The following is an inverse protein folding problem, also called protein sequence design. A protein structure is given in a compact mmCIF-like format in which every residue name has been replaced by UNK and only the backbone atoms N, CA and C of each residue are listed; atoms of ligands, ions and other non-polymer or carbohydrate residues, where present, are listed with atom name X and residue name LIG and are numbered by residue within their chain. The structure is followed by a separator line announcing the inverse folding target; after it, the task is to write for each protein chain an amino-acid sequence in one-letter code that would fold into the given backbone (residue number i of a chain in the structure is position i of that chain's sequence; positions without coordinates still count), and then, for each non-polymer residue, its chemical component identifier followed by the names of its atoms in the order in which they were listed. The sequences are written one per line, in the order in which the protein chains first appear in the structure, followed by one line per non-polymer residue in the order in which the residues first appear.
data_IF_344268407210
#
_entry.id   IF_344268407210
#
_cell.length_a   1.000
_cell.length_b   1.000
_cell.length_c   1.000
_cell.angle_alpha   90.00
_cell.angle_beta   90.00
_cell.angle_gamma   90.00
#
_symmetry.space_group_name_H-M   'P 1'
#
loop_
_entity.id
_entity.type
_entity.pdbx_description
1 polymer ?
#
# COMPACT_ATOMS: atom_id res chain seq x y z
N UNK A 1 23.43 38.98 13.07
CA UNK A 1 22.61 39.82 13.23
C UNK A 1 21.20 39.20 12.58
N UNK A 2 20.20 38.86 13.56
CA UNK A 2 19.70 37.91 13.61
C UNK A 2 17.96 37.75 12.99
N UNK A 3 17.67 36.86 11.99
CA UNK A 3 16.67 36.15 11.33
C UNK A 3 15.22 36.35 12.09
N UNK A 4 15.63 36.27 13.23
CA UNK A 4 14.24 36.97 14.14
C UNK A 4 13.84 38.74 13.87
N UNK A 5 15.43 39.25 13.97
CA UNK A 5 14.64 41.02 13.57
C UNK A 5 14.07 41.21 12.43
N UNK A 6 14.53 40.45 11.30
CA UNK A 6 14.16 40.56 9.83
C UNK A 6 12.19 40.04 9.87
N UNK A 7 11.61 39.06 10.09
CA UNK A 7 10.91 38.69 10.08
C UNK A 7 9.76 40.01 11.33
N UNK A 8 9.93 40.32 12.65
CA UNK A 8 9.69 41.20 13.21
C UNK A 8 9.64 42.52 12.44
N UNK A 9 10.19 42.99 11.86
CA UNK A 9 10.03 44.24 11.15
C UNK A 9 9.26 44.03 9.84
N UNK A 10 8.91 43.10 9.41
CA UNK A 10 8.04 42.76 8.11
C UNK A 10 6.82 42.58 8.41
N UNK A 11 6.87 41.63 9.73
CA UNK A 11 4.96 41.51 10.33
C UNK A 11 4.59 42.78 10.80
N UNK A 12 5.40 43.80 11.06
CA UNK A 12 5.06 45.08 11.65
C UNK A 12 4.08 45.78 10.27
N UNK A 13 4.79 45.69 9.41
CA UNK A 13 3.64 45.94 8.50
C UNK A 13 2.49 45.48 7.50
N UNK A 14 2.01 44.18 7.80
CA UNK A 14 1.01 43.10 7.31
C UNK A 14 0.06 43.42 8.27
N UNK A 15 0.07 43.11 9.89
CA UNK A 15 -0.99 42.59 10.55
C UNK A 15 -0.87 43.82 11.71
N UNK A 16 -2.02 44.44 11.57
CA UNK A 16 -1.92 45.46 12.34
C UNK A 16 -3.16 45.27 13.80
N UNK A 17 -3.72 44.08 13.94
CA UNK A 17 -4.83 43.60 14.87
C UNK A 17 -4.06 42.71 15.53
N UNK A 18 -4.37 42.87 16.80
CA UNK A 18 -4.07 41.91 18.13
C UNK A 18 -4.36 40.41 17.54
N UNK A 19 -6.04 40.85 16.88
CA UNK A 19 -6.83 38.95 16.42
C UNK A 19 -5.92 38.73 14.84
N UNK A 20 -5.29 39.36 14.19
CA UNK A 20 -3.94 39.26 13.16
C UNK A 20 -2.72 38.70 13.37
N UNK A 21 -2.59 38.84 14.96
CA UNK A 21 -1.15 38.19 15.16
C UNK A 21 -1.84 37.20 15.53
N UNK A 22 -2.85 36.67 16.60
CA UNK A 22 -3.21 35.70 17.37
C UNK A 22 -3.49 34.26 15.79
N UNK A 23 -4.07 34.87 14.78
CA UNK A 23 -4.71 34.20 13.85
C UNK A 23 -3.40 33.93 13.11
N UNK A 24 -2.60 34.36 12.67
CA UNK A 24 -1.03 34.08 12.61
C UNK A 24 -0.01 32.86 13.26
N UNK A 25 -0.47 33.54 14.61
CA UNK A 25 0.07 32.61 15.68
C UNK A 25 -0.20 31.08 15.86
N UNK A 26 -1.65 31.12 15.62
CA UNK A 26 -2.64 29.57 15.31
C UNK A 26 -1.67 29.37 14.21
N UNK A 27 -2.21 29.64 12.64
CA UNK A 27 -1.72 29.08 11.75
C UNK A 27 -0.38 28.64 12.06
N UNK A 28 0.49 29.01 12.26
CA UNK A 28 1.98 28.73 12.51
C UNK A 28 2.20 27.38 13.57
N UNK A 29 1.64 27.54 14.51
CA UNK A 29 1.52 26.61 15.01
C UNK A 29 0.35 25.47 14.73
N UNK A 30 -0.31 25.59 13.54
CA UNK A 30 -0.66 24.08 12.91
C UNK A 30 0.17 24.04 11.33
N UNK A 31 0.69 24.56 11.18
CA UNK A 31 1.48 24.09 9.96
C UNK A 31 2.61 22.97 10.63
N UNK A 32 1.66 21.47 9.52
CA UNK A 32 2.67 20.31 9.92
C UNK A 32 3.95 20.95 9.90
N UNK A 33 4.63 19.79 10.74
CA UNK A 33 6.24 19.50 10.84
C UNK A 33 6.60 19.19 9.79
N UNK A 34 7.99 19.86 9.52
CA UNK A 34 8.88 19.03 7.77
C UNK A 34 10.03 18.40 8.43
N UNK A 35 9.98 16.92 7.57
CA UNK A 35 11.10 16.47 7.82
C UNK A 35 11.64 15.85 6.63
N UNK A 36 13.28 15.96 5.67
CA UNK A 36 13.42 15.41 5.21
C UNK A 36 13.25 13.68 4.77
N UNK A 37 12.20 14.02 3.48
CA UNK A 37 11.87 12.42 2.81
C UNK A 37 12.98 11.60 2.58
N UNK A 38 13.37 10.37 3.19
CA UNK A 38 14.01 9.46 2.61
C UNK A 38 13.69 8.86 1.92
N UNK A 39 14.52 8.54 0.56
CA UNK A 39 14.20 7.94 -0.73
C UNK A 39 13.04 7.02 -0.48
N UNK A 40 12.18 6.75 -2.01
CA UNK A 40 11.11 5.84 -1.82
C UNK A 40 11.67 4.19 -1.67
N UNK A 41 12.86 4.12 -2.25
CA UNK A 41 14.01 2.97 -2.32
C UNK A 41 15.43 3.48 -2.00
N UNK A 42 15.97 1.98 -1.40
CA UNK A 42 17.57 2.13 -0.46
C UNK A 42 18.23 1.88 -2.09
N UNK A 43 18.34 3.71 -2.41
CA UNK A 43 19.69 3.85 -2.82
C UNK A 43 21.32 3.30 -3.15
N UNK A 44 21.53 3.51 -1.36
CA UNK A 44 22.68 2.54 -1.55
C UNK A 44 22.68 1.43 -1.71
N UNK A 45 21.75 0.34 -1.88
CA UNK A 45 21.44 -0.88 -2.18
C UNK A 45 21.42 -1.25 -3.49
N UNK A 46 21.13 -0.24 -4.54
CA UNK A 46 20.97 -0.32 -5.86
C UNK A 46 21.85 -1.33 -6.42
N UNK A 47 22.98 -0.86 -6.29
CA UNK A 47 24.05 -2.02 -7.20
C UNK A 47 23.81 -3.45 -7.08
N UNK A 48 23.69 -3.63 -5.55
CA UNK A 48 23.95 -4.97 -4.99
C UNK A 48 22.61 -5.78 -5.25
N UNK A 49 21.64 -4.48 -5.87
CA UNK A 49 20.06 -5.60 -5.99
C UNK A 49 20.28 -6.03 -6.81
N UNK A 50 20.83 -4.84 -8.25
CA UNK A 50 20.54 -4.74 -9.52
C UNK A 50 22.02 -6.64 -9.92
N UNK A 51 22.64 -6.79 -9.06
CA UNK A 51 24.01 -7.58 -9.45
C UNK A 51 23.02 -9.29 -9.11
N UNK A 52 21.59 -8.65 -7.85
CA UNK A 52 21.12 -9.70 -7.32
C UNK A 52 20.10 -10.91 -8.22
N UNK A 53 19.40 -9.58 -8.65
CA UNK A 53 18.42 -9.40 -10.20
C UNK A 53 19.02 -10.36 -10.99
N UNK A 54 19.66 -9.70 -11.84
CA UNK A 54 21.14 -10.36 -13.15
C UNK A 54 20.87 -11.55 -12.48
N UNK A 55 21.53 -12.52 -11.70
CA UNK A 55 21.79 -13.79 -11.07
C UNK A 55 20.21 -14.16 -10.85
N UNK A 56 19.47 -13.82 -10.70
CA UNK A 56 18.25 -14.71 -10.58
C UNK A 56 18.10 -15.05 -12.04
N UNK A 57 17.86 -13.78 -12.39
CA UNK A 57 17.78 -13.67 -14.29
C UNK A 57 18.13 -14.73 -14.85
N UNK A 58 19.21 -15.16 -14.79
CA UNK A 58 20.65 -15.96 -15.39
C UNK A 58 19.68 -18.03 -14.97
N UNK A 59 19.64 -17.68 -13.69
CA UNK A 59 19.29 -18.86 -13.13
C UNK A 59 18.02 -19.13 -13.54
N UNK A 60 17.19 -18.05 -13.95
CA UNK A 60 15.72 -18.34 -14.73
C UNK A 60 15.85 -19.38 -16.32
N UNK A 61 16.67 -18.35 -16.52
CA UNK A 61 16.72 -18.92 -18.11
C UNK A 61 17.76 -20.25 -18.10
N UNK A 62 18.16 -21.02 -17.33
CA UNK A 62 18.99 -21.68 -17.03
C UNK A 62 18.10 -23.20 -16.95
N UNK A 63 16.91 -22.54 -15.98
CA UNK A 63 15.65 -23.24 -15.69
C UNK A 63 14.70 -23.79 -17.03
N UNK A 64 14.68 -25.30 -16.99
CA UNK A 64 13.36 -25.91 -18.04
C UNK A 64 11.90 -25.37 -18.16
N UNK A 65 11.66 -24.17 -16.66
CA UNK A 65 10.70 -23.36 -17.32
C UNK A 65 10.43 -22.74 -19.05
N UNK A 66 9.17 -22.50 -19.04
CA UNK A 66 9.17 -21.79 -20.55
C UNK A 66 8.38 -20.69 -19.91
N UNK A 67 7.52 -20.73 -18.94
CA UNK A 67 7.00 -19.66 -18.56
C UNK A 67 7.29 -18.47 -18.76
N UNK A 68 6.55 -16.63 -19.39
CA UNK A 68 6.71 -15.93 -19.49
C UNK A 68 8.42 -15.45 -20.22
N UNK A 69 8.37 -16.55 -21.38
CA UNK A 69 9.65 -16.22 -22.22
C UNK A 69 8.91 -15.15 -23.42
N UNK A 70 9.51 -14.61 -23.76
CA UNK A 70 9.34 -13.41 -24.82
C UNK A 70 9.32 -15.06 -26.31
N UNK A 71 9.08 -14.16 -27.47
CA UNK A 71 9.16 -14.92 -28.79
C UNK A 71 10.48 -15.36 -29.16
N UNK A 72 11.66 -14.57 -28.86
CA UNK A 72 13.03 -14.84 -28.84
C UNK A 72 13.39 -15.80 -27.67
N UNK A 73 12.52 -16.49 -27.26
CA UNK A 73 13.07 -17.38 -25.96
C UNK A 73 13.64 -17.25 -24.48
N UNK A 74 13.30 -15.68 -24.81
CA UNK A 74 14.61 -14.69 -23.08
C UNK A 74 13.27 -14.71 -22.22
N UNK A 75 13.55 -14.77 -21.03
CA UNK A 75 12.85 -14.31 -20.12
C UNK A 75 13.18 -13.17 -19.05
N UNK A 76 12.02 -11.84 -19.49
CA UNK A 76 12.08 -10.83 -18.88
C UNK A 76 11.38 -10.74 -17.38
N UNK A 77 11.43 -9.92 -16.27
CA UNK A 77 10.76 -9.66 -15.16
C UNK A 77 9.60 -8.64 -15.81
N UNK A 78 8.57 -8.65 -15.26
CA UNK A 78 7.80 -7.36 -15.13
C UNK A 78 8.25 -6.84 -14.73
N UNK A 79 7.55 -5.47 -15.00
CA UNK A 79 7.81 -4.34 -14.21
C UNK A 79 7.19 -4.45 -12.60
N UNK A 80 6.33 -4.89 -12.12
CA UNK A 80 5.59 -5.65 -10.98
C UNK A 80 6.67 -5.94 -10.35
N UNK A 81 7.64 -6.99 -11.08
CA UNK A 81 8.02 -8.02 -10.39
C UNK A 81 9.48 -6.98 -9.97
N UNK A 82 10.29 -6.53 -11.06
CA UNK A 82 11.16 -5.78 -10.71
C UNK A 82 11.03 -4.93 -9.44
N UNK A 83 10.28 -3.97 -9.60
CA UNK A 83 9.85 -3.45 -8.48
C UNK A 83 9.73 -4.16 -7.13
N UNK A 84 9.22 -5.12 -7.14
CA UNK A 84 9.08 -6.37 -5.81
C UNK A 84 10.84 -6.99 -5.45
N UNK A 85 11.69 -6.99 -6.26
CA UNK A 85 13.17 -6.99 -5.79
C UNK A 85 13.93 -5.90 -5.42
N UNK A 86 12.95 -4.82 -6.19
CA UNK A 86 13.59 -3.49 -5.17
C UNK A 86 13.33 -2.99 -3.82
N UNK A 87 11.94 -3.39 -3.31
CA UNK A 87 11.35 -2.62 -2.30
C UNK A 87 11.49 -4.18 -0.90
N UNK A 88 11.56 -5.50 -1.36
CA UNK A 88 12.06 -6.27 -0.36
C UNK A 88 13.30 -6.37 0.39
N UNK A 89 13.10 -6.61 1.47
CA UNK A 89 14.17 -6.51 1.95
C UNK A 89 15.44 -7.06 1.83
N UNK A 90 16.84 -6.77 1.77
CA UNK A 90 17.69 -7.18 1.26
C UNK A 90 18.27 -8.82 1.80
N UNK A 91 18.34 -9.11 2.92
CA UNK A 91 17.77 -10.29 3.30
C UNK A 91 17.23 -11.37 2.72
N UNK A 92 15.77 -10.92 2.21
CA UNK A 92 15.26 -12.10 1.67
C UNK A 92 15.47 -12.02 -0.18
N UNK A 93 16.04 -10.91 -0.55
CA UNK A 93 16.51 -10.90 -2.10
C UNK A 93 17.49 -12.34 -2.03
N UNK A 94 18.65 -11.93 -1.31
CA UNK A 94 19.61 -13.06 -1.14
C UNK A 94 19.16 -14.48 -0.88
N UNK A 95 18.09 -14.45 -0.34
CA UNK A 95 17.53 -15.82 0.28
C UNK A 95 16.96 -16.53 -0.84
N UNK A 96 15.97 -15.43 -1.52
CA UNK A 96 16.07 -15.78 -3.50
C UNK A 96 16.97 -16.90 -4.25
N UNK A 97 17.63 -16.22 -4.34
CA UNK A 97 19.13 -16.70 -4.63
C UNK A 97 19.10 -18.13 -4.04
N UNK A 98 19.27 -18.44 -3.22
CA UNK A 98 19.49 -19.70 -2.31
C UNK A 98 18.54 -20.87 -2.34
N UNK A 99 17.53 -20.52 -2.87
CA UNK A 99 16.25 -21.29 -2.50
C UNK A 99 16.12 -22.00 -4.15
N UNK A 100 15.69 -23.12 -4.19
CA UNK A 100 14.74 -23.67 -5.66
C UNK A 100 13.30 -22.96 -6.12
N UNK A 101 13.17 -21.54 -5.49
CA UNK A 101 12.12 -21.11 -5.52
C UNK A 101 11.95 -20.20 -7.36
N UNK A 102 13.47 -20.26 -7.99
CA UNK A 102 13.71 -19.39 -9.31
C UNK A 102 12.43 -19.94 -10.23
N UNK A 103 11.99 -21.22 -10.12
CA UNK A 103 11.05 -21.54 -11.42
C UNK A 103 9.26 -20.79 -10.92
N UNK A 104 9.63 -20.59 -10.07
CA UNK A 104 8.21 -20.02 -9.18
C UNK A 104 7.76 -18.69 -9.41
N UNK A 105 9.18 -17.85 -10.06
CA UNK A 105 8.54 -16.07 -10.02
C UNK A 105 7.99 -15.85 -10.89
N UNK A 106 7.61 -16.61 -12.53
CA UNK A 106 6.45 -16.30 -12.88
C UNK A 106 5.08 -16.64 -12.64
N UNK A 107 4.96 -17.24 -11.17
CA UNK A 107 3.81 -17.39 -10.76
C UNK A 107 3.74 -16.57 -9.42
N UNK A 108 4.51 -15.61 -8.89
CA UNK A 108 3.67 -14.65 -8.53
C UNK A 108 2.81 -13.80 -8.56
N UNK A 109 1.62 -14.13 -8.13
CA UNK A 109 0.54 -13.39 -8.30
C UNK A 109 0.61 -12.14 -7.52
N UNK A 110 1.11 -11.00 -8.29
CA UNK A 110 1.76 -9.87 -7.28
C UNK A 110 0.39 -9.15 -7.88
N UNK A 111 -0.18 -9.28 -8.54
CA UNK A 111 -1.17 -8.25 -9.19
C UNK A 111 -2.66 -8.89 -8.25
N UNK A 112 -2.91 -9.99 -8.03
CA UNK A 112 -3.95 -10.43 -7.29
C UNK A 112 -3.89 -9.94 -5.91
N UNK A 113 -2.57 -10.20 -5.33
CA UNK A 113 -1.76 -9.81 -4.00
C UNK A 113 -2.26 -8.17 -3.93
N UNK A 114 -2.40 -7.04 -4.83
CA UNK A 114 -2.08 -5.83 -4.65
C UNK A 114 -3.59 -5.51 -5.00
N UNK A 115 -4.38 -6.25 -5.69
CA UNK A 115 -6.12 -5.93 -5.73
C UNK A 115 -6.98 -6.35 -4.23
N UNK A 116 -6.41 -7.52 -3.83
CA UNK A 116 -6.69 -7.84 -2.66
C UNK A 116 -5.97 -7.09 -1.09
N UNK A 117 -5.01 -6.90 -1.35
CA UNK A 117 -4.74 -5.52 0.00
C UNK A 117 -4.20 -4.34 -0.62
N UNK A 118 -4.86 -3.82 -1.35
CA UNK A 118 -5.29 -2.35 -1.55
C UNK A 118 -6.46 -2.43 -1.88
N UNK A 119 -6.91 -2.78 -2.34
CA UNK A 119 -8.54 -2.40 -2.65
C UNK A 119 -9.59 -3.47 -2.09
N UNK A 120 -9.36 -4.79 -1.57
CA UNK A 120 -9.82 -5.38 -1.30
C UNK A 120 -10.60 -6.02 -1.41
N UNK A 121 -10.67 -6.19 -3.19
CA UNK A 121 -10.67 -7.15 -4.48
C UNK A 121 -10.43 -8.72 -4.62
N UNK A 122 -11.13 -9.58 -3.85
CA UNK A 122 -10.90 -10.89 -4.32
C UNK A 122 -10.67 -10.99 -6.31
N UNK A 123 -9.69 -11.93 -6.48
CA UNK A 123 -9.89 -12.11 -8.12
C UNK A 123 -10.83 -13.29 -7.99
N UNK A 124 -10.96 -12.86 -9.10
CA UNK A 124 -12.49 -14.00 -9.81
C UNK A 124 -12.15 -15.60 -9.44
N UNK A 125 -10.69 -16.01 -10.01
CA UNK A 125 -10.39 -17.45 -9.97
C UNK A 125 -10.61 -18.16 -8.37
N UNK A 126 -10.19 -17.12 -7.11
CA UNK A 126 -10.07 -17.16 -5.85
C UNK A 126 -11.89 -17.67 -5.94
N UNK A 127 -12.69 -16.96 -6.07
CA UNK A 127 -14.62 -16.72 -5.59
C UNK A 127 -14.41 -18.73 -6.62
N UNK A 128 -14.48 -19.28 -7.13
CA UNK A 128 -15.01 -19.69 -8.15
C UNK A 128 -14.33 -21.47 -7.48
N UNK A 129 -12.92 -21.01 -7.21
CA UNK A 129 -12.12 -22.77 -6.24
C UNK A 129 -13.22 -23.03 -5.17
N UNK A 130 -13.16 -21.66 -4.09
CA UNK A 130 -13.79 -22.49 -3.30
C UNK A 130 -15.74 -21.84 -3.19
N UNK A 131 -15.98 -21.86 -4.58
CA UNK A 131 -17.48 -22.23 -4.68
C UNK A 131 -17.90 -24.37 -4.93
N UNK A 132 -16.92 -24.77 -5.56
CA UNK A 132 -16.45 -25.94 -5.75
C UNK A 132 -16.36 -27.16 -5.06
N UNK A 133 -15.60 -26.27 -3.72
CA UNK A 133 -15.25 -27.54 -2.67
C UNK A 133 -16.72 -28.25 -1.75
N UNK A 134 -17.54 -29.04 -2.67
CA UNK A 134 -18.41 -29.38 -1.83
C UNK A 134 -18.57 -30.83 -3.11
N UNK A 135 -17.81 -32.17 -3.22
CA UNK A 135 -17.92 -33.12 -3.97
C UNK A 135 -18.17 -34.25 -3.16
N UNK A 136 -19.59 -33.79 -2.22
CA UNK A 136 -20.41 -35.19 -1.99
C UNK A 136 -21.11 -35.68 -2.91
N UNK A 137 -21.79 -36.90 -3.09
CA UNK A 137 -23.11 -37.18 -4.20
C UNK A 137 -24.20 -36.62 -3.88
N UNK A 138 -24.76 -36.39 -4.84
CA UNK A 138 -26.32 -35.75 -4.57
C UNK A 138 -27.02 -37.32 -3.77
N UNK A 139 -27.22 -36.74 -2.46
CA UNK A 139 -28.07 -37.68 -1.78
C UNK A 139 -29.55 -36.38 -1.58
N UNK A 140 -31.01 -36.81 -2.44
CA UNK A 140 -31.91 -36.33 -2.66
C UNK A 140 -32.48 -36.32 -1.21
N UNK A 141 -31.81 -35.18 -0.83
CA UNK A 141 -33.56 -34.60 0.02
C UNK A 141 -33.06 -32.94 0.72
N UNK A 142 -33.98 -31.74 0.52
CA UNK A 142 -33.39 -30.91 0.95
C UNK A 142 -33.05 -29.35 0.24
N UNK A 143 -33.80 -28.94 -0.05
CA UNK A 143 -34.18 -27.57 -0.44
C UNK A 143 -32.81 -26.98 -0.26
N UNK A 144 -32.28 -26.52 -1.34
CA UNK A 144 -31.86 -24.84 -2.01
C UNK A 144 -31.55 -23.95 -1.06
N UNK A 145 -30.87 -23.76 0.06
CA UNK A 145 -30.37 -22.25 0.65
C UNK A 145 -28.81 -22.60 0.28
N UNK A 146 -28.40 -22.21 -1.21
CA UNK A 146 -26.91 -21.32 -1.22
C UNK A 146 -27.00 -20.45 -0.11
N UNK A 147 -26.18 -20.07 0.95
CA UNK A 147 -26.20 -19.80 1.73
C UNK A 147 -25.11 -18.63 1.26
N UNK A 148 -25.68 -17.64 0.96
CA UNK A 148 -24.56 -16.57 0.98
C UNK A 148 -24.17 -16.11 2.49
N UNK A 149 -22.68 -16.03 2.17
CA UNK A 149 -22.14 -15.93 3.84
C UNK A 149 -22.37 -14.10 3.60
N UNK A 150 -22.97 -13.83 4.73
CA UNK A 150 -23.54 -12.48 5.23
C UNK A 150 -22.15 -12.01 6.00
N UNK A 151 -21.37 -10.75 5.19
CA UNK A 151 -20.28 -10.18 5.49
C UNK A 151 -21.12 -9.68 6.88
N UNK A 152 -19.61 -9.29 7.93
CA UNK A 152 -19.51 -8.74 9.24
C UNK A 152 -20.08 -7.29 8.39
N UNK A 153 -20.95 -6.38 9.49
CA UNK A 153 -21.52 -4.97 9.14
C UNK A 153 -19.75 -4.46 9.57
N UNK A 154 -19.98 -2.82 9.03
CA UNK A 154 -19.22 -2.24 10.11
C UNK A 154 -19.46 -1.96 10.97
N UNK A 155 -18.36 -1.19 11.91
CA UNK A 155 -18.52 -0.90 13.44
C UNK A 155 -18.66 0.77 13.40
N UNK A 156 -19.93 1.22 13.77
CA UNK A 156 -20.07 2.29 14.26
C UNK A 156 -19.63 2.86 14.94
N UNK A 157 -19.46 2.55 16.17
CA UNK A 157 -18.21 2.72 17.24
C UNK A 157 -17.10 2.66 16.96
N UNK A 158 -16.13 2.07 16.18
CA UNK A 158 -15.03 2.24 16.10
C UNK A 158 -14.82 3.21 14.80
N UNK A 159 -15.42 3.32 14.03
CA UNK A 159 -15.87 4.44 13.06
C UNK A 159 -16.20 6.11 14.00
N UNK A 160 -16.95 6.04 15.08
CA UNK A 160 -16.96 6.97 16.09
C UNK A 160 -15.31 7.45 17.09
N UNK A 161 -14.72 6.19 17.10
CA UNK A 161 -13.58 6.44 17.94
C UNK A 161 -12.42 7.32 16.97
N UNK A 162 -12.68 6.84 15.37
CA UNK A 162 -11.67 7.43 14.68
C UNK A 162 -11.99 9.02 14.63
N UNK A 163 -13.39 9.35 14.14
CA UNK A 163 -13.57 10.34 14.02
C UNK A 163 -13.44 11.35 15.45
N UNK A 164 -13.35 10.92 16.40
CA UNK A 164 -12.79 11.45 17.78
C UNK A 164 -12.06 11.66 18.19
N UNK A 165 -10.79 10.66 17.50
CA UNK A 165 -9.46 10.80 17.83
C UNK A 165 -8.89 12.05 16.45
N UNK A 166 -9.10 12.14 15.44
CA UNK A 166 -8.74 12.73 14.60
C UNK A 166 -9.45 14.21 14.82
N UNK A 167 -10.57 14.47 15.93
CA UNK A 167 -11.22 15.91 15.70
C UNK A 167 -12.01 16.32 14.67
N UNK A 168 -12.81 14.97 13.92
CA UNK A 168 -13.88 15.44 12.96
C UNK A 168 -13.56 15.91 11.64
N UNK A 169 -11.64 16.26 11.43
CA UNK A 169 -11.58 16.64 10.42
C UNK A 169 -10.23 15.63 9.32
N UNK A 170 -9.96 16.00 8.20
CA UNK A 170 -8.79 15.12 7.41
C UNK A 170 -7.89 15.77 8.41
N UNK A 171 -7.12 14.14 8.45
CA UNK A 171 -5.70 14.43 9.38
C UNK A 171 -4.29 14.92 8.90
N UNK A 172 -4.36 15.11 7.48
CA UNK A 172 -3.67 15.42 6.47
C UNK A 172 -3.68 17.25 6.30
N UNK A 173 -5.22 17.62 6.09
CA UNK A 173 -5.19 19.13 5.58
C UNK A 173 -6.34 19.68 6.91
N UNK A 174 -6.62 19.04 7.87
CA UNK A 174 -7.63 20.05 8.58
C UNK A 174 -8.98 20.25 8.27
N UNK A 175 -9.12 19.79 6.99
CA UNK A 175 -10.49 20.35 6.09
C UNK A 175 -11.78 19.33 6.84
N UNK A 176 -12.83 20.06 7.27
CA UNK A 176 -14.41 19.60 7.10
C UNK A 176 -14.59 18.49 6.60
N UNK A 177 -15.27 17.98 7.02
CA UNK A 177 -16.56 16.40 6.34
C UNK A 177 -15.18 15.53 5.88
N UNK A 178 -14.52 15.21 6.98
CA UNK A 178 -13.68 13.78 6.54
C UNK A 178 -14.67 12.90 6.11
N UNK A 179 -14.21 11.50 5.36
CA UNK A 179 -14.47 10.87 5.72
C UNK A 179 -13.86 9.45 6.43
N UNK A 180 -14.04 8.35 7.07
CA UNK A 180 -13.47 7.32 7.58
C UNK A 180 -13.02 6.62 6.39
N UNK A 181 -11.54 5.99 6.70
CA UNK A 181 -11.02 5.28 5.65
C UNK A 181 -10.66 4.59 6.33
N UNK A 182 -10.51 3.21 5.68
CA UNK A 182 -9.46 2.23 6.70
C UNK A 182 -7.80 1.91 5.79
N UNK A 183 -7.15 2.07 6.58
CA UNK A 183 -5.77 1.67 6.09
C UNK A 183 -5.03 0.60 5.31
N UNK A 184 -5.94 -0.67 6.01
CA UNK A 184 -5.60 -2.09 5.29
C UNK A 184 -7.04 -1.97 5.03
N UNK A 185 -7.76 -2.86 3.80
CA UNK A 185 -8.84 -2.77 3.56
C UNK A 185 -9.58 -4.05 4.87
N UNK A 186 -11.00 -3.36 4.98
CA UNK A 186 -11.34 -4.33 5.92
C UNK A 186 -12.28 -5.95 5.29
N UNK A 187 -12.77 -5.65 3.84
CA UNK A 187 -13.00 -7.02 3.23
C UNK A 187 -11.63 -8.13 3.40
N UNK A 188 -10.56 -8.09 3.75
CA UNK A 188 -9.26 -9.17 3.92
C UNK A 188 -10.24 -9.68 4.91
N UNK A 189 -10.89 -9.37 6.09
CA UNK A 189 -11.43 -10.50 7.05
C UNK A 189 -12.70 -10.37 7.42
N UNK A 190 -13.61 -10.00 6.56
CA UNK A 190 -14.82 -9.44 6.55
C UNK A 190 -15.67 -10.93 6.31
N UNK A 191 -15.26 -12.23 5.85
CA UNK A 191 -15.71 -13.12 5.30
C UNK A 191 -14.65 -14.12 5.75
N UNK A 192 -15.19 -15.62 5.68
CA UNK A 192 -14.63 -16.36 5.68
C UNK A 192 -13.69 -16.94 4.51
N UNK A 193 -14.28 -16.38 3.33
CA UNK A 193 -13.20 -16.56 1.49
C UNK A 193 -12.24 -15.24 2.15
N UNK A 194 -12.76 -14.29 2.45
CA UNK A 194 -11.60 -12.67 2.57
C UNK A 194 -10.11 -13.59 3.38
N UNK A 195 -10.28 -13.91 4.41
CA UNK A 195 -9.66 -14.33 5.52
C UNK A 195 -9.03 -16.03 5.27
N UNK A 196 -9.59 -16.36 4.05
CA UNK A 196 -8.66 -17.64 3.76
C UNK A 196 -7.97 -17.89 2.68
N UNK A 197 -8.53 -16.25 1.63
CA UNK A 197 -7.56 -16.35 0.76
C UNK A 197 -5.91 -14.80 1.33
N UNK A 198 -6.50 -14.37 2.54
CA UNK A 198 -5.25 -13.50 3.05
C UNK A 198 -4.69 -14.60 3.88
N UNK A 199 -4.37 -15.71 3.98
CA UNK A 199 -3.58 -16.49 4.64
C UNK A 199 -2.48 -17.23 3.62
N UNK A 200 -2.99 -17.58 2.40
CA UNK A 200 -2.59 -17.62 1.46
C UNK A 200 -1.19 -16.35 0.97
N UNK A 201 -1.78 -15.20 1.12
CA UNK A 201 -0.69 -13.90 0.91
C UNK A 201 0.24 -14.02 1.81
N UNK A 202 0.44 -14.86 2.98
CA UNK A 202 1.40 -14.56 3.99
C UNK A 202 2.60 -14.70 3.48
N UNK A 203 3.18 -15.16 2.14
CA UNK A 203 4.51 -15.45 2.22
C UNK A 203 4.86 -13.83 1.25
N UNK A 204 3.66 -13.33 0.58
CA UNK A 204 4.30 -12.10 0.08
C UNK A 204 4.65 -10.83 0.95
N UNK A 205 3.52 -11.09 2.25
CA UNK A 205 3.92 -10.70 3.04
C UNK A 205 4.94 -10.32 4.20
N UNK A 206 5.49 -11.67 4.34
CA UNK A 206 7.00 -12.05 5.04
C UNK A 206 7.79 -11.46 4.41
N UNK A 207 7.72 -11.55 3.21
CA UNK A 207 8.61 -11.10 2.19
C UNK A 207 9.47 -9.61 2.58
N UNK A 208 7.73 -9.07 1.88
CA UNK A 208 7.59 -7.21 2.11
C UNK A 208 8.22 -6.77 3.60
N UNK A 209 7.88 -7.42 4.49
CA UNK A 209 7.90 -6.73 5.65
C UNK A 209 8.87 -7.06 6.37
N UNK A 210 9.03 -8.45 6.47
CA UNK A 210 10.04 -9.27 7.69
C UNK A 210 9.01 -10.41 8.31
N UNK A 211 9.64 -11.29 8.74
CA UNK A 211 9.41 -12.13 9.68
C UNK A 211 8.38 -12.15 11.17
N UNK A 212 9.34 -10.76 11.61
CA UNK A 212 8.82 -10.41 13.16
C UNK A 212 7.32 -9.77 12.89
N UNK A 213 7.12 -8.58 11.12
CA UNK A 213 6.07 -8.52 11.13
C UNK A 213 5.04 -9.27 11.00
N UNK A 214 5.35 -9.98 10.35
CA UNK A 214 4.10 -11.45 9.79
C UNK A 214 3.95 -11.64 11.01
N UNK A 215 4.17 -12.02 12.04
CA UNK A 215 4.05 -12.76 13.27
C UNK A 215 2.95 -11.89 14.23
N UNK A 216 2.96 -10.84 13.75
CA UNK A 216 2.00 -9.29 14.35
C UNK A 216 1.07 -9.21 13.78
N UNK A 217 1.36 -9.66 12.60
CA UNK A 217 0.26 -9.59 11.38
C UNK A 217 -0.80 -10.91 12.07
N UNK A 218 -0.44 -11.71 11.76
CA UNK A 218 -1.05 -13.26 11.93
C UNK A 218 -2.03 -12.89 13.15
N UNK A 219 -1.60 -12.64 14.07
CA UNK A 219 -2.12 -12.30 15.07
C UNK A 219 -2.97 -10.97 15.34
N UNK A 220 -3.37 -10.18 14.46
CA UNK A 220 -3.82 -9.29 14.33
C UNK A 220 -5.19 -9.08 13.09
N UNK A 221 -4.85 -9.90 12.15
CA UNK A 221 -5.42 -9.72 11.39
C UNK A 221 -6.28 -11.19 10.93
N UNK A 222 -5.94 -12.37 11.26
CA UNK A 222 -6.02 -13.73 11.33
C UNK A 222 -7.04 -14.19 12.98
N UNK A 223 -7.22 -13.48 13.58
CA UNK A 223 -7.47 -13.59 15.32
C UNK A 223 -8.91 -14.10 14.87
N UNK A 224 -10.18 -13.18 14.26
CA UNK A 224 -11.62 -13.55 14.05
C UNK A 224 -11.87 -12.31 13.06
N UNK A 225 -12.64 -13.06 12.24
CA UNK A 225 -14.20 -12.55 11.54
C UNK A 225 -13.95 -11.01 11.96
N UNK A 226 -13.53 -10.04 10.42
CA UNK A 226 -14.27 -8.64 10.81
C UNK A 226 -13.38 -7.71 12.16
N UNK A 227 -12.04 -8.48 12.61
CA UNK A 227 -11.38 -8.12 13.49
C UNK A 227 -10.21 -6.88 13.11
N UNK A 228 -10.48 -6.39 12.02
CA UNK A 228 -9.68 -5.32 11.44
C UNK A 228 -10.18 -4.14 11.39
N UNK A 229 -11.31 -4.01 11.07
CA UNK A 229 -12.84 -2.96 11.98
C UNK A 229 -12.55 -2.15 12.86
N UNK A 230 -11.53 -1.83 13.59
CA UNK A 230 -11.22 -0.82 14.09
C UNK A 230 -10.54 0.47 14.08
N UNK A 231 -10.63 1.52 15.20
CA UNK A 231 -9.71 2.59 15.16
C UNK A 231 -8.25 2.53 14.49
N UNK A 232 -7.82 1.82 15.16
CA UNK A 232 -6.35 1.50 15.02
C UNK A 232 -6.04 1.46 13.03
N UNK A 233 -7.34 0.75 12.66
CA UNK A 233 -7.43 0.70 10.88
C UNK A 233 -7.84 1.40 10.56
N UNK A 234 -7.74 2.67 11.05
CA UNK A 234 -8.80 4.14 10.23
C UNK A 234 -7.88 5.01 10.07
N UNK A 235 -8.42 6.06 9.14
CA UNK A 235 -7.92 7.49 9.32
C UNK A 235 -9.31 8.34 8.93
N UNK A 236 -9.17 9.46 9.11
CA UNK A 236 -10.40 10.40 8.90
C UNK A 236 -9.31 11.59 7.68
N UNK A 237 -9.98 11.00 6.66
CA UNK A 237 -9.42 11.98 5.09
C UNK A 237 -10.26 12.56 4.17
N UNK A 238 -10.14 14.00 3.78
CA UNK A 238 -11.27 14.73 3.08
C UNK A 238 -11.15 13.75 1.96
N UNK A 239 -12.43 13.54 1.22
CA UNK A 239 -13.18 12.43 -0.22
C UNK A 239 -11.94 12.43 -0.87
N UNK A 240 -11.63 13.57 -1.27
CA UNK A 240 -10.42 13.66 -2.55
C UNK A 240 -8.92 12.64 -1.96
N UNK A 241 -8.67 12.85 -1.15
CA UNK A 241 -7.52 12.55 -0.06
C UNK A 241 -7.87 10.79 -0.42
N UNK A 242 -8.85 10.24 0.10
CA UNK A 242 -9.00 8.82 0.05
C UNK A 242 -9.18 8.41 -1.16
N UNK A 243 -9.74 9.19 -1.79
CA UNK A 243 -9.64 8.38 -3.46
C UNK A 243 -8.39 8.38 -4.14
N UNK A 244 -7.50 8.90 -3.80
CA UNK A 244 -6.01 9.31 -4.16
C UNK A 244 -5.44 8.30 -3.41
N UNK A 245 -5.92 7.73 -2.40
CA UNK A 245 -4.96 7.24 -1.19
C UNK A 245 -5.50 5.87 -1.95
N UNK A 246 -6.60 5.29 -2.11
CA UNK A 246 -7.19 4.17 -2.63
C UNK A 246 -6.22 3.76 -3.94
N UNK A 247 -5.98 4.76 -5.03
CA UNK A 247 -5.29 4.74 -5.99
C UNK A 247 -3.72 4.71 -5.94
N UNK A 248 -3.28 4.54 -4.75
CA UNK A 248 -1.88 4.58 -4.36
C UNK A 248 -0.99 5.99 -4.80
N UNK A 249 -1.86 7.33 -4.94
CA UNK A 249 -1.32 8.25 -5.40
C UNK A 249 -0.32 9.09 -4.42
N UNK A 250 -0.64 8.72 -2.97
CA UNK A 250 -0.30 9.29 -2.15
C UNK A 250 0.09 7.87 -1.26
N UNK A 251 1.04 7.95 -0.53
CA UNK A 251 1.62 7.29 0.80
C UNK A 251 1.71 7.64 2.08
N UNK A 252 1.60 7.21 2.97
CA UNK A 252 1.89 7.77 4.47
C UNK A 252 3.66 6.53 4.70
N UNK A 253 4.27 7.27 5.31
CA UNK A 253 5.36 6.48 6.14
C UNK A 253 5.25 6.80 7.59
N UNK A 254 5.11 5.45 8.83
CA UNK A 254 5.66 5.72 10.22
C UNK A 254 6.90 6.02 9.99
N UNK A 255 6.71 7.30 10.80
CA UNK A 255 8.80 7.51 10.91
C UNK A 255 9.40 6.85 12.61
N UNK A 256 7.79 6.91 13.67
CA UNK A 256 8.52 6.47 14.81
C UNK A 256 6.87 6.80 15.80
N UNK A 257 6.93 6.06 17.05
CA UNK A 257 6.28 5.49 17.77
C UNK A 257 6.43 6.55 18.73
N UNK A 258 6.39 7.58 19.65
CA UNK A 258 6.82 8.29 20.87
C UNK A 258 5.75 8.43 21.59
N UNK A 259 6.06 8.03 23.38
CA UNK A 259 5.61 8.46 24.51
C UNK A 259 4.35 9.71 24.46
N UNK A 260 3.42 9.37 24.32
CA UNK A 260 2.76 11.14 24.61
C UNK A 260 2.63 11.79 25.69
N UNK A 261 3.57 12.45 26.57
CA UNK A 261 3.72 13.41 27.54
C UNK A 261 2.65 13.53 28.14
N UNK A 262 1.38 14.23 27.91
CA UNK A 262 0.30 14.64 27.84
C UNK A 262 -0.21 13.78 28.75
N UNK A 263 -0.56 12.51 28.10
CA UNK A 263 -1.57 11.31 28.58
C UNK A 263 -0.50 9.93 28.86
N UNK A 264 -0.52 9.61 30.02
CA UNK A 264 -0.03 8.32 30.35
C UNK A 264 -0.68 7.18 29.53
N UNK A 265 -0.44 6.17 29.23
CA UNK A 265 -0.61 5.24 28.10
C UNK A 265 -1.22 5.23 27.05
N UNK A 266 -0.64 7.02 26.65
CA UNK A 266 -1.11 7.44 25.19
C UNK A 266 0.77 7.57 24.19
N UNK A 267 0.75 7.10 23.02
CA UNK A 267 1.52 7.47 22.00
C UNK A 267 0.92 8.51 21.08
N UNK A 268 2.41 9.21 20.52
CA UNK A 268 2.33 9.75 19.06
C UNK A 268 2.85 9.07 18.28
N UNK A 269 1.90 8.74 17.02
CA UNK A 269 2.40 7.87 15.82
C UNK A 269 2.66 9.19 15.11
N UNK A 270 3.89 9.19 14.50
CA UNK A 270 4.59 10.13 13.07
C UNK A 270 4.02 9.42 11.71
N UNK A 271 3.33 10.18 11.29
CA UNK A 271 3.52 9.64 9.53
C UNK A 271 3.67 10.99 8.89
N UNK A 272 4.60 10.45 8.19
CA UNK A 272 5.36 11.29 6.58
C UNK A 272 4.57 11.22 5.48
N UNK A 273 4.06 12.36 5.12
CA UNK A 273 3.46 12.29 3.85
C UNK A 273 4.12 11.85 2.41
N UNK A 274 3.92 11.31 1.30
CA UNK A 274 4.34 11.00 0.18
C UNK A 274 3.37 11.15 -1.16
N UNK A 275 4.23 12.40 -2.12
CA UNK A 275 3.62 12.27 -3.72
C UNK A 275 4.45 10.79 -3.85
N UNK A 276 3.50 9.66 -4.50
CA UNK A 276 4.01 8.92 -4.93
C UNK A 276 4.54 8.88 -6.45
N UNK A 277 5.45 8.35 -6.89
CA UNK A 277 5.61 8.29 -8.43
C UNK A 277 4.67 7.61 -9.18
N UNK A 278 4.46 8.28 -10.87
CA UNK A 278 3.57 7.67 -11.47
C UNK A 278 4.69 7.67 -13.05
N UNK A 279 5.35 6.70 -13.25
CA UNK A 279 5.95 6.46 -14.16
C UNK A 279 5.09 6.31 -15.39
N UNK A 280 4.94 7.47 -16.21
CA UNK A 280 3.90 8.05 -17.74
C UNK A 280 3.92 6.91 -18.32
N UNK A 281 5.07 5.90 -18.59
CA UNK A 281 4.69 5.02 -19.93
C UNK A 281 4.83 3.44 -19.50
N UNK A 282 5.25 3.32 -17.71
CA UNK A 282 5.42 2.04 -17.62
C UNK A 282 4.12 1.41 -16.97
N UNK A 283 3.81 0.58 -17.75
CA UNK A 283 2.68 -1.00 -17.60
C UNK A 283 3.36 -1.71 -16.13
N UNK A 284 2.48 -2.37 -15.41
CA UNK A 284 2.68 -3.04 -14.21
C UNK A 284 3.22 -4.89 -14.90
N UNK A 285 2.72 -4.73 -15.84
CA UNK A 285 3.06 -6.25 -16.91
C UNK A 285 3.80 -6.51 -18.23
N UNK A 286 4.70 -5.33 -18.48
CA UNK A 286 5.47 -5.30 -19.46
C UNK A 286 6.78 -5.39 -18.88
N UNK A 287 7.54 -6.09 -19.93
CA UNK A 287 8.60 -6.77 -19.60
C UNK A 287 9.70 -5.25 -19.41
N UNK A 288 10.57 -5.57 -17.97
CA UNK A 288 11.43 -4.58 -17.49
C UNK A 288 12.90 -4.67 -17.68
N UNK A 289 13.60 -3.94 -18.10
CA UNK A 289 15.15 -3.84 -17.92
C UNK A 289 15.53 -3.74 -16.83
N UNK A 290 16.44 -4.71 -15.76
CA UNK A 290 16.71 -4.73 -14.22
C UNK A 290 18.12 -3.78 -14.37
N UNK A 291 18.10 -2.57 -14.91
CA UNK A 291 19.03 -1.50 -14.51
C UNK A 291 18.82 -0.31 -13.52
N UNK A 292 19.88 0.52 -14.40
CA UNK A 292 19.62 1.78 -13.77
C UNK A 292 18.68 2.90 -14.46
N UNK A 293 18.36 2.53 -15.80
CA UNK A 293 17.74 3.61 -16.51
C UNK A 293 15.98 3.54 -16.28
N UNK A 294 15.87 1.89 -16.16
CA UNK A 294 14.51 1.62 -15.55
C UNK A 294 13.64 1.80 -14.50
N UNK A 295 15.29 1.82 -13.26
CA UNK A 295 14.84 2.73 -12.12
C UNK A 295 14.40 4.16 -11.90
N UNK A 296 15.40 4.80 -12.61
CA UNK A 296 15.29 6.04 -12.60
C UNK A 296 13.86 6.70 -13.52
N UNK A 297 13.27 5.77 -14.23
CA UNK A 297 12.19 5.55 -14.78
C UNK A 297 10.56 5.58 -14.13
N UNK A 298 10.88 4.75 -12.89
CA UNK A 298 9.86 3.93 -12.26
C UNK A 298 9.53 5.01 -11.27
N UNK A 299 10.60 6.08 -10.77
CA UNK A 299 11.10 6.89 -9.76
C UNK A 299 10.39 8.15 -9.55
N UNK A 300 10.36 8.41 -11.41
CA UNK A 300 9.67 9.70 -11.78
C UNK A 300 8.50 10.31 -10.88
N UNK A 301 8.41 11.47 -10.56
CA UNK A 301 6.72 11.96 -9.94
C UNK A 301 6.54 12.78 -11.29
N UNK A 302 5.74 12.18 -12.56
CA UNK A 302 5.39 12.69 -13.00
C UNK A 302 3.85 13.88 -12.88
N UNK A 303 4.40 15.48 -12.75
CA UNK A 303 3.41 16.46 -12.36
C UNK A 303 2.79 16.53 -13.81
N UNK A 304 1.72 16.06 -14.04
CA UNK A 304 0.25 16.23 -15.33
C UNK A 304 -0.12 17.46 -15.33
N UNK A 305 -0.11 18.23 -16.69
CA UNK A 305 -0.71 19.46 -16.77
C UNK A 305 -2.47 19.63 -16.56
N UNK A 306 -3.43 18.48 -16.28
CA UNK A 306 -4.55 18.40 -16.23
C UNK A 306 -4.73 17.65 -14.70
N UNK A 307 -3.69 17.58 -13.73
CA UNK A 307 -3.78 16.77 -12.66
C UNK A 307 -4.50 17.35 -11.33
N UNK A 308 -5.89 16.71 -11.29
CA UNK A 308 -6.61 17.06 -10.12
C UNK A 308 -5.84 17.48 -9.13
N UNK A 309 -4.48 16.97 -8.46
CA UNK A 309 -4.02 17.55 -7.46
C UNK A 309 -3.75 18.91 -7.89
N UNK A 310 -3.35 19.50 -9.01
CA UNK A 310 -2.18 20.84 -9.30
C UNK A 310 -4.01 21.87 -9.33
N UNK A 311 -5.13 21.35 -9.53
CA UNK A 311 -6.39 22.39 -9.14
C UNK A 311 -6.29 22.22 -7.41
N UNK A 312 -6.31 21.27 -6.01
CA UNK A 312 -6.78 20.95 -5.00
C UNK A 312 -5.88 22.16 -4.87
N UNK A 313 -4.67 21.46 -5.15
CA UNK A 313 -3.08 22.87 -4.45
C UNK A 313 -3.34 23.96 -4.41
N UNK A 314 -4.00 24.62 -5.45
CA UNK A 314 -4.16 26.18 -5.66
C UNK A 314 -5.43 27.03 -4.47
N UNK A 315 -6.70 25.80 -4.60
CA UNK A 315 -7.46 25.82 -3.39
C UNK A 315 -7.26 25.90 -2.27
N UNK A 316 -6.48 25.19 -1.31
CA UNK A 316 -6.14 24.59 -0.44
C UNK A 316 -5.32 25.81 0.38
N UNK A 317 -5.57 25.77 1.51
CA UNK A 317 -4.28 26.88 2.68
C UNK A 317 -3.69 25.93 3.04
N UNK A 318 -3.74 24.99 2.78
CA UNK A 318 -2.03 24.22 3.29
C UNK A 318 -2.05 23.03 2.17
N UNK A 319 -0.79 23.76 1.06
CA UNK A 319 -0.27 22.51 0.00
C UNK A 319 0.45 21.29 0.90
N UNK A 320 -0.17 20.07 0.34
CA UNK A 320 0.35 18.90 0.84
C UNK A 320 1.76 18.58 -0.25
N UNK A 321 2.90 18.42 0.60
CA UNK A 321 4.34 18.50 0.42
C UNK A 321 5.15 17.23 0.96
N UNK A 322 5.34 16.23 0.27
CA UNK A 322 6.27 15.22 0.45
C UNK A 322 7.47 15.58 1.77
N UNK A 323 7.25 15.07 2.84
CA UNK A 323 8.06 15.36 4.12
C UNK A 323 7.61 15.93 5.17
N UNK A 324 5.83 16.18 4.56
CA UNK A 324 5.60 16.95 5.75
C UNK A 324 4.71 15.61 6.92
N UNK A 325 4.87 16.28 8.43
CA UNK A 325 5.14 15.08 9.30
C UNK A 325 3.56 15.20 10.25
N UNK A 326 2.62 14.91 10.21
CA UNK A 326 1.44 14.61 10.74
C UNK A 326 1.57 13.58 12.29
N UNK A 327 0.53 14.13 13.23
CA UNK A 327 0.78 13.51 14.35
C UNK A 327 -0.70 12.94 14.90
N UNK A 328 -0.82 11.60 14.81
CA UNK A 328 -2.03 11.05 15.96
C UNK A 328 -1.86 10.56 17.27
N UNK A 329 -2.70 11.08 18.08
CA UNK A 329 -2.75 10.33 19.40
C UNK A 329 -3.66 9.87 19.84
N UNK A 330 -2.60 8.30 19.93
CA UNK A 330 -4.07 7.16 20.29
C UNK A 330 -3.17 5.88 22.12
N UNK A 331 -3.94 5.40 22.14
CA UNK A 331 -3.57 4.43 23.14
C UNK A 331 -2.17 3.56 22.82
N UNK A 332 -1.52 3.49 23.72
CA UNK A 332 -0.11 2.84 23.16
C UNK A 332 0.02 1.47 22.20
N UNK A 333 -0.93 0.32 22.55
CA UNK A 333 -1.45 -0.77 22.43
C UNK A 333 -1.86 -0.33 20.36
N UNK A 334 -2.78 0.84 20.36
CA UNK A 334 -3.53 1.26 19.07
C UNK A 334 -2.36 1.52 18.36
N UNK A 335 -1.12 2.53 18.81
CA UNK A 335 -0.27 2.77 17.84
C UNK A 335 0.98 1.62 17.27
N UNK A 336 1.33 0.58 17.89
CA UNK A 336 1.66 -0.11 17.55
C UNK A 336 1.01 -0.86 16.46
N UNK A 337 -0.58 -1.33 16.63
CA UNK A 337 -1.47 -1.93 15.72
C UNK A 337 -1.46 -1.00 13.88
N UNK A 338 -1.46 0.31 14.62
CA UNK A 338 -1.89 1.36 13.85
C UNK A 338 -0.30 1.61 12.63
N UNK A 339 0.89 1.52 13.33
CA UNK A 339 1.69 1.08 12.63
C UNK A 339 1.82 0.17 11.58
N UNK A 340 1.61 -1.24 12.20
CA UNK A 340 1.53 -2.02 11.46
C UNK A 340 0.88 -1.99 10.30
N UNK A 341 -0.50 -1.52 10.07
CA UNK A 341 -1.07 -1.53 8.97
C UNK A 341 -0.78 -0.43 7.94
N UNK A 342 0.22 1.12 8.28
CA UNK A 342 0.61 2.23 8.39
C UNK A 342 1.58 0.82 6.99
N UNK A 343 2.40 0.45 7.55
CA UNK A 343 3.79 -0.44 7.12
C UNK A 343 3.33 -1.35 5.82
N UNK A 344 2.70 -2.30 5.92
CA UNK A 344 1.65 -2.91 5.41
C UNK A 344 1.36 -1.67 3.80
N UNK A 345 0.38 -0.62 4.02
CA UNK A 345 -0.10 -0.03 3.19
C UNK A 345 1.37 0.99 2.44
N UNK A 346 2.21 1.13 3.44
CA UNK A 346 3.51 1.46 2.65
C UNK A 346 4.11 0.84 1.76
N UNK A 347 4.27 -0.54 2.18
CA UNK A 347 5.00 -1.60 0.94
C UNK A 347 3.66 -1.59 0.08
N UNK A 348 2.83 -2.22 0.26
CA UNK A 348 1.80 -1.85 -1.11
C UNK A 348 2.18 -0.85 -1.91
N UNK A 349 1.41 0.23 -1.57
CA UNK A 349 1.25 1.76 -2.23
C UNK A 349 3.25 2.03 -2.97
N UNK A 350 4.28 1.51 -2.38
CA UNK A 350 5.39 1.65 -3.32
C UNK A 350 5.48 0.36 -4.37
N UNK A 351 5.00 -0.64 -4.26
CA UNK A 351 5.07 -1.36 -5.28
C UNK A 351 3.94 -1.35 -6.77
N UNK A 352 2.22 -0.35 -5.93
CA UNK A 352 1.53 -0.03 -7.18
C UNK A 352 1.96 1.01 -8.07
N UNK A 353 2.90 2.16 -7.24
CA UNK A 353 3.49 3.46 -7.31
C UNK A 353 4.44 2.96 -8.31
N UNK A 354 5.77 2.60 -8.66
CA UNK A 354 6.83 2.49 -8.84
C UNK A 354 6.55 1.24 -10.22
N UNK A 355 5.63 0.86 -10.19
CA UNK A 355 5.59 -0.17 -11.57
C UNK A 355 4.18 0.63 -12.20
N UNK A 356 4.56 1.59 -12.04
CA UNK A 356 2.77 2.71 -12.74
C UNK A 356 1.25 1.77 -12.66
N UNK A 357 1.00 0.98 -11.35
CA UNK A 357 0.17 0.64 -11.66
C UNK A 357 -0.76 1.76 -10.90
N UNK A 358 -0.03 2.68 -10.30
CA UNK A 358 -1.30 3.95 -9.43
C UNK A 358 -1.79 4.59 -10.16
N UNK A 359 -2.97 4.29 -10.05
CA UNK A 359 -4.31 5.22 -10.80
C UNK A 359 -4.96 4.19 -12.06
N UNK A 360 -4.07 3.32 -12.61
CA UNK A 360 -4.42 2.35 -13.22
C UNK A 360 -4.77 1.10 -13.15
N UNK A 361 -5.35 0.77 -11.63
CA UNK A 361 -5.93 -0.51 -11.89
C UNK A 361 -6.85 -1.41 -12.44
N UNK A 362 -7.31 -0.69 -13.51
CA UNK A 362 -8.20 -1.16 -14.57
C UNK A 362 -6.65 -1.70 -15.46
N UNK A 363 -5.69 -1.51 -15.05
CA UNK A 363 -4.81 -2.49 -16.22
C UNK A 363 -5.01 -3.62 -15.83
N UNK A 364 -5.51 -4.09 -14.77
CA UNK A 364 -5.38 -5.51 -14.07
C UNK A 364 -6.52 -6.56 -14.08
N UNK A 365 -7.79 -5.33 -14.49
CA UNK A 365 -8.59 -5.94 -14.78
C UNK A 365 -8.84 -6.60 -15.77
N UNK A 366 -8.39 -6.04 -17.07
CA UNK A 366 -8.21 -6.76 -18.40
C UNK A 366 -7.31 -7.41 -18.80
N UNK A 367 -6.97 -8.48 -18.13
CA UNK A 367 -6.76 -9.96 -18.33
C UNK A 367 -8.15 -10.34 -19.40
N UNK A 368 -7.52 -10.32 -20.76
CA UNK A 368 -8.10 -11.41 -21.71
C UNK A 368 -8.25 -12.89 -21.33
N UNK A 369 -10.03 -12.98 -21.22
CA UNK A 369 -10.12 -14.07 -21.46
C UNK A 369 -9.32 -14.78 -21.71
N UNK A 370 -8.84 -16.32 -21.52
CA UNK A 370 -8.00 -16.70 -22.25
C UNK A 370 -9.15 -17.74 -23.18
N UNK A 371 -9.55 -17.55 -24.55
CA UNK A 371 -10.52 -18.37 -25.11
C UNK A 371 -9.05 -19.04 -24.81
N UNK A 372 -10.11 -20.55 -24.38
CA UNK A 372 -9.34 -21.77 -24.64
C UNK A 372 -9.29 -21.80 -25.89
N UNK A 373 -7.58 -21.94 -26.75
CA UNK A 373 -7.62 -22.73 -28.23
C UNK A 373 -7.21 -23.71 -27.66
N UNK A 374 -7.68 -24.82 -27.59
CA UNK A 374 -7.15 -26.10 -27.58
C UNK A 374 -6.56 -26.58 -26.20
N UNK A 375 -7.86 -27.14 -25.86
CA UNK A 375 -7.42 -28.23 -24.70
C UNK A 375 -6.60 -29.62 -25.31
N UNK A 376 -5.70 -29.94 -24.23
CA UNK A 376 -4.71 -31.04 -23.82
C UNK A 376 -3.93 -30.63 -22.56
N UNK A 377 -4.78 -31.40 -21.33
CA UNK A 377 -4.13 -31.55 -20.17
C UNK A 377 -2.92 -32.48 -20.35
N UNK A 378 -1.39 -32.22 -20.87
CA UNK A 378 -0.43 -33.31 -19.80
C UNK A 378 0.26 -32.76 -18.75
N UNK A 379 -0.56 -32.89 -17.70
CA UNK A 379 0.32 -32.80 -16.38
C UNK A 379 1.96 -33.40 -16.55
N UNK A 380 2.90 -32.45 -16.14
CA UNK A 380 3.98 -32.73 -16.04
C UNK A 380 4.68 -31.45 -15.80
N UNK A 381 4.43 -32.30 -13.81
CA UNK A 381 5.36 -31.70 -13.08
C UNK A 381 6.30 -32.06 -13.40
N UNK A 382 6.97 -30.41 -13.43
CA UNK A 382 8.69 -30.23 -13.31
C UNK A 382 9.01 -31.12 -11.95
N UNK A 383 9.70 -32.24 -11.93
CA UNK A 383 10.19 -32.85 -10.77
C UNK A 383 12.01 -32.10 -10.60
#
# INVERSE_FOLDING_TARGET
MSTHLLVDYQLRVVFQSLEDKQGLLRWVEKRPSFREAAPIIRLEEIELRLELIDVIQVAYDESPCKAQRDEDGDFQFTALQFVYFLVIPMEHLRGIRATPMVPYIPYIKLEDYLLFMVLGIMPDDAIIDRGTASTVPPDDTHTLSSGSEIPIDENADERAKCIARDGGVCVLTGAAYPEVCHIVPFEINATQAGLAYYREQFSHLTRLLGKESHAQMIGLLDSELGCSDKAWNMLCLHPTLRDWWKKCLIGLKCLCIIPFSRRMGYHTIQLQFYWMPRGHDISPQDGAQPDRDMIQEMLQITEQDDDPIKESQKSSSYRLQTGQVFNLNLPAEDAVKMRLMIDIQWANVRLAAMSGLSGNWELLNRRPRVVNVDGWLEDKWCV
#
